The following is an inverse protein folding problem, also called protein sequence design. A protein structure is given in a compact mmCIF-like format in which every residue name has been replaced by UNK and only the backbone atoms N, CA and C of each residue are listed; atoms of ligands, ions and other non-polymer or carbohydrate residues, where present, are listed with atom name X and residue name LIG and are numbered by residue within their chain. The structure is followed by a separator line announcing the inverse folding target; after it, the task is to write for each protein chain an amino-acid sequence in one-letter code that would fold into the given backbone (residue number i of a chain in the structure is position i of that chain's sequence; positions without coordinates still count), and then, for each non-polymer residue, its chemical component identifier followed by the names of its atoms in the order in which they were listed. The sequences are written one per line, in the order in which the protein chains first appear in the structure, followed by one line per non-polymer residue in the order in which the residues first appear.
data_IF_417453363243
#
_entry.id   IF_417453363243
#
_cell.length_a   1.000
_cell.length_b   1.000
_cell.length_c   1.000
_cell.angle_alpha   90.00
_cell.angle_beta   90.00
_cell.angle_gamma   90.00
#
_symmetry.space_group_name_H-M   'P 1'
#
loop_
_entity.id
_entity.type
_entity.pdbx_description
1 polymer ?
#
# COMPACT_ATOMS: atom_id res chain seq x y z
N UNK A 1 -17.28 39.76 -4.49
CA UNK A 1 -17.42 38.83 -5.99
C UNK A 1 -16.83 36.87 -5.37
N UNK A 2 -16.74 37.00 -3.98
CA UNK A 2 -16.31 35.99 -3.21
C UNK A 2 -17.47 35.03 -2.75
N UNK A 3 -18.37 35.15 -3.05
CA UNK A 3 -19.67 34.70 -1.45
C UNK A 3 -19.97 33.07 -2.59
N UNK A 4 -20.79 33.38 -3.83
CA UNK A 4 -21.07 32.10 -4.53
C UNK A 4 -20.10 30.74 -4.44
N UNK A 5 -18.53 30.89 -4.71
CA UNK A 5 -17.61 30.12 -4.41
C UNK A 5 -18.11 29.75 -3.44
N UNK A 6 -17.82 29.94 -2.00
CA UNK A 6 -17.63 29.78 -0.87
C UNK A 6 -19.07 28.68 -0.45
N UNK A 7 -20.12 29.16 -1.33
CA UNK A 7 -21.70 28.85 -0.69
C UNK A 7 -21.54 27.40 -1.67
N UNK A 8 -21.30 27.04 -3.10
CA UNK A 8 -21.20 25.52 -3.65
C UNK A 8 -20.23 24.70 -2.71
N UNK A 9 -19.13 25.02 -2.53
CA UNK A 9 -18.26 24.49 -1.50
C UNK A 9 -18.65 24.15 -0.72
N UNK A 10 -19.29 24.60 0.35
CA UNK A 10 -20.27 24.78 1.51
C UNK A 10 -21.40 23.64 1.26
N UNK A 11 -22.09 23.53 0.18
CA UNK A 11 -23.32 22.78 -0.31
C UNK A 11 -22.22 20.82 -1.01
N UNK A 12 -21.15 21.55 -1.31
CA UNK A 12 -20.65 19.85 -2.26
C UNK A 12 -19.87 19.16 -0.64
N UNK A 13 -19.43 20.16 0.23
CA UNK A 13 -19.27 19.74 1.42
C UNK A 13 -20.04 19.10 2.20
N UNK A 14 -21.19 19.56 2.71
CA UNK A 14 -22.17 19.26 3.38
C UNK A 14 -23.31 18.04 2.76
N UNK A 15 -23.38 17.95 1.71
CA UNK A 15 -23.76 16.49 0.63
C UNK A 15 -22.45 15.33 0.50
N UNK A 16 -21.31 15.90 0.22
CA UNK A 16 -20.57 14.59 0.47
C UNK A 16 -19.96 14.52 2.22
N UNK A 17 -20.14 15.16 3.11
CA UNK A 17 -20.12 14.48 4.36
C UNK A 17 -20.38 13.57 4.71
N UNK A 18 -22.04 13.11 3.87
CA UNK A 18 -22.32 11.62 4.84
C UNK A 18 -21.38 10.42 3.36
N UNK A 19 -21.29 10.54 2.63
CA UNK A 19 -20.84 9.22 1.76
C UNK A 19 -19.66 8.50 2.32
N UNK A 20 -19.87 7.33 2.73
CA UNK A 20 -19.14 6.18 2.68
C UNK A 20 -18.45 5.41 2.30
N UNK A 21 -18.76 5.29 0.74
CA UNK A 21 -18.13 4.34 -0.19
C UNK A 21 -18.20 5.71 -1.82
N UNK A 22 -17.03 5.70 -2.49
CA UNK A 22 -16.96 6.16 -3.75
C UNK A 22 -16.77 4.71 -4.91
N UNK A 23 -17.20 4.39 -5.64
CA UNK A 23 -17.03 3.66 -6.61
C UNK A 23 -16.68 4.39 -7.92
N UNK A 24 -15.37 4.29 -8.63
CA UNK A 24 -15.04 4.95 -9.81
C UNK A 24 -14.37 3.92 -10.59
N UNK A 25 -14.60 2.63 -10.24
CA UNK A 25 -14.22 1.52 -11.00
C UNK A 25 -14.29 1.49 -12.44
N UNK A 26 -13.13 1.25 -13.07
CA UNK A 26 -13.52 1.07 -14.66
C UNK A 26 -13.82 2.07 -15.81
N UNK A 27 -13.31 3.45 -15.47
CA UNK A 27 -13.03 4.93 -15.91
C UNK A 27 -12.39 5.00 -16.73
N UNK A 28 -11.63 6.22 -16.71
CA UNK A 28 -10.29 6.66 -17.70
C UNK A 28 -9.72 7.61 -17.16
N UNK A 29 -9.76 7.39 -15.78
CA UNK A 29 -9.26 8.47 -15.08
C UNK A 29 -7.51 8.28 -15.03
N UNK A 30 -6.80 9.39 -15.34
CA UNK A 30 -5.73 9.53 -15.42
C UNK A 30 -4.93 10.29 -14.09
N UNK A 31 -5.62 10.73 -13.16
CA UNK A 31 -5.17 11.44 -11.98
C UNK A 31 -6.15 10.73 -11.08
N UNK A 32 -5.85 10.80 -10.16
CA UNK A 32 -6.69 10.85 -8.78
C UNK A 32 -7.36 11.95 -8.63
N UNK A 33 -9.34 12.22 -8.32
CA UNK A 33 -9.42 13.34 -8.25
C UNK A 33 -9.91 13.82 -6.57
N UNK A 34 -8.83 14.49 -6.40
CA UNK A 34 -8.75 15.32 -5.41
C UNK A 34 -9.18 15.77 -4.96
N UNK A 35 -9.64 17.17 -5.71
CA UNK A 35 -10.85 18.19 -5.40
C UNK A 35 -12.34 17.00 -4.56
N UNK A 36 -12.44 15.83 -5.61
CA UNK A 36 -13.80 15.13 -4.87
C UNK A 36 -13.06 14.70 -3.66
N UNK A 37 -12.22 14.48 -3.74
CA UNK A 37 -11.80 13.40 -2.04
C UNK A 37 -11.62 14.16 -0.65
N UNK A 38 -11.54 15.57 -1.10
CA UNK A 38 -11.40 16.60 0.01
C UNK A 38 -12.73 16.99 0.04
N UNK A 39 -13.83 16.73 -0.60
CA UNK A 39 -15.19 17.27 0.22
C UNK A 39 -15.89 16.29 0.65
N UNK A 40 -15.31 15.06 0.80
CA UNK A 40 -15.82 13.70 0.88
C UNK A 40 -15.19 13.39 2.70
N UNK A 41 -13.80 13.67 3.03
CA UNK A 41 -13.80 13.43 4.38
C UNK A 41 -13.49 12.21 4.56
N UNK A 42 -13.88 12.43 6.53
CA UNK A 42 -13.57 11.17 7.51
C UNK A 42 -14.53 10.26 7.38
N UNK A 43 -15.72 10.37 7.47
CA UNK A 43 -16.52 9.38 7.07
C UNK A 43 -16.53 8.32 6.02
N UNK A 44 -15.94 8.18 4.65
CA UNK A 44 -15.42 7.69 4.10
C UNK A 44 -14.89 6.40 3.93
N UNK A 45 -15.51 5.35 3.99
CA UNK A 45 -14.70 4.45 4.70
C UNK A 45 -14.36 3.41 3.53
N UNK A 46 -15.07 3.50 2.08
CA UNK A 46 -14.25 2.53 1.10
C UNK A 46 -13.82 3.39 -0.34
N UNK A 47 -13.27 3.30 -1.07
CA UNK A 47 -12.79 4.17 -2.17
C UNK A 47 -11.82 3.32 -3.00
N UNK A 48 -12.63 3.03 -4.55
CA UNK A 48 -12.06 2.04 -5.28
C UNK A 48 -12.08 3.16 -6.91
N UNK A 49 -10.95 2.83 -7.17
CA UNK A 49 -10.37 3.37 -8.07
C UNK A 49 -9.64 2.64 -9.02
N UNK A 50 -10.23 1.14 -9.07
CA UNK A 50 -9.42 0.16 -10.25
C UNK A 50 -9.88 0.36 -11.39
N UNK A 51 -9.49 -0.78 -12.36
CA UNK A 51 -9.34 -0.01 -13.88
C UNK A 51 -9.45 0.81 -14.15
N UNK A 52 -8.59 1.96 -14.14
CA UNK A 52 -8.44 2.93 -14.57
C UNK A 52 -6.90 3.20 -15.20
N UNK A 53 -6.63 4.68 -15.72
CA UNK A 53 -5.27 4.57 -16.03
C UNK A 53 -4.08 5.52 -15.59
N UNK A 54 -4.62 5.60 -13.81
CA UNK A 54 -3.69 6.07 -12.78
C UNK A 54 -2.41 5.82 -12.91
N UNK A 55 -1.70 6.90 -12.97
CA UNK A 55 -0.15 6.61 -12.78
C UNK A 55 0.84 6.87 -11.91
N UNK A 56 -0.03 7.60 -11.13
CA UNK A 56 0.48 8.25 -9.83
C UNK A 56 -0.59 8.32 -9.07
N UNK A 57 -0.12 8.06 -7.70
CA UNK A 57 -1.31 7.82 -6.36
C UNK A 57 -1.39 8.96 -5.31
N UNK A 58 0.09 9.83 -5.60
CA UNK A 58 0.64 10.66 -4.74
C UNK A 58 -0.72 11.78 -4.09
N UNK A 59 -1.11 11.99 -5.01
CA UNK A 59 -1.71 13.02 -5.26
C UNK A 59 -2.82 12.52 -3.97
N UNK A 60 -2.88 11.66 -3.58
CA UNK A 60 -3.88 11.31 -2.29
C UNK A 60 -3.00 11.76 -0.85
N UNK A 61 -2.17 12.31 -0.57
CA UNK A 61 -1.55 13.32 0.23
C UNK A 61 -2.44 14.43 0.58
N UNK A 62 -2.96 15.03 -0.45
CA UNK A 62 -3.68 16.26 -0.46
C UNK A 62 -5.28 16.05 0.07
N UNK A 63 -5.76 14.72 0.43
CA UNK A 63 -7.09 14.06 0.99
C UNK A 63 -7.36 14.07 2.28
N UNK A 64 -6.35 13.93 2.90
CA UNK A 64 -6.16 13.45 4.45
C UNK A 64 -7.76 12.56 4.73
N UNK A 65 -7.68 10.89 4.36
CA UNK A 65 -9.18 10.06 3.96
C UNK A 65 -9.16 9.50 5.44
N UNK A 66 -8.57 9.91 6.71
CA UNK A 66 -8.47 9.83 7.53
C UNK A 66 -9.51 8.70 8.66
N UNK A 67 -10.26 8.14 7.58
CA UNK A 67 -11.06 7.33 8.34
C UNK A 67 -11.60 6.13 6.78
N UNK A 68 -10.70 6.15 6.20
CA UNK A 68 -10.49 5.80 5.28
C UNK A 68 -10.36 3.81 5.77
N UNK A 69 -11.01 2.81 5.22
CA UNK A 69 -10.89 1.31 5.57
C UNK A 69 -10.52 0.74 3.98
N UNK A 70 -10.96 0.79 3.44
CA UNK A 70 -10.57 -0.13 2.08
C UNK A 70 -9.94 0.89 0.90
N UNK A 71 -8.90 0.76 -0.05
CA UNK A 71 -8.35 1.50 -1.17
C UNK A 71 -8.68 0.33 -1.78
N UNK A 72 -8.89 0.16 -3.29
CA UNK A 72 -8.83 -0.40 -4.77
C UNK A 72 -7.82 0.71 -5.62
N UNK A 73 -6.93 0.08 -5.96
CA UNK A 73 -5.99 1.10 -6.58
C UNK A 73 -5.92 -0.24 -7.99
N UNK A 74 -6.55 -1.44 -7.92
CA UNK A 74 -5.88 -2.17 -8.72
C UNK A 74 -6.14 -2.43 -10.04
N UNK A 75 -5.44 -2.82 -10.92
CA UNK A 75 -5.38 -2.34 -12.86
C UNK A 75 -5.27 -1.30 -12.92
N UNK A 76 -4.13 -0.46 -12.85
CA UNK A 76 -4.11 0.86 -13.34
C UNK A 76 -2.22 0.74 -13.97
N UNK A 77 -2.24 1.92 -13.77
CA UNK A 77 -0.47 1.87 -14.74
C UNK A 77 0.41 2.60 -13.16
N UNK A 78 0.21 2.68 -12.04
CA UNK A 78 0.90 2.81 -11.32
C UNK A 78 2.58 2.90 -10.91
N UNK A 79 3.07 3.53 -10.88
CA UNK A 79 4.87 3.76 -10.30
C UNK A 79 5.07 4.19 -9.34
N UNK A 80 4.19 4.89 -8.76
CA UNK A 80 4.78 5.77 -7.37
C UNK A 80 3.42 5.64 -6.17
N UNK A 81 3.24 5.26 -4.95
CA UNK A 81 2.44 5.58 -3.78
C UNK A 81 2.68 6.56 -3.45
N UNK A 82 1.81 7.23 -2.60
CA UNK A 82 2.17 8.43 -1.21
C UNK A 82 2.60 7.25 -0.09
N UNK A 83 3.10 8.26 1.16
CA UNK A 83 2.97 7.81 2.30
C UNK A 83 1.50 7.57 2.90
N UNK A 84 1.29 6.65 2.43
CA UNK A 84 -0.59 5.85 2.94
C UNK A 84 -0.43 6.29 4.55
N UNK A 85 0.16 5.63 5.27
CA UNK A 85 -0.02 6.21 7.13
C UNK A 85 -0.19 7.71 7.40
N UNK A 86 0.31 8.76 6.24
CA UNK A 86 -0.08 10.23 6.67
C UNK A 86 -1.45 10.45 5.80
N UNK A 87 -2.06 9.70 4.36
CA UNK A 87 -3.29 10.27 4.24
C UNK A 87 -4.30 9.34 4.80
N UNK A 88 -4.04 7.92 4.86
CA UNK A 88 -5.10 6.95 5.32
C UNK A 88 -4.75 6.06 6.70
N UNK A 89 -4.53 6.83 7.69
CA UNK A 89 -3.79 5.78 8.89
C UNK A 89 -4.53 5.04 8.93
N UNK A 90 -6.19 4.75 8.73
CA UNK A 90 -7.21 3.95 9.20
C UNK A 90 -7.09 2.89 8.34
N UNK A 91 -6.52 2.41 7.57
CA UNK A 91 -6.39 1.78 6.34
C UNK A 91 -6.35 0.56 6.36
N UNK A 92 -7.30 -0.80 6.42
CA UNK A 92 -7.22 -2.05 6.64
C UNK A 92 -6.96 -3.31 5.47
N UNK A 93 -7.40 -2.59 4.14
CA UNK A 93 -6.99 -3.31 3.34
C UNK A 93 -6.87 -2.42 1.80
N UNK A 94 -5.78 -2.86 1.73
CA UNK A 94 -4.89 -2.00 0.17
C UNK A 94 -5.03 -3.24 -1.26
N UNK A 95 -5.42 -2.53 -2.25
CA UNK A 95 -5.40 -3.74 -3.23
C UNK A 95 -5.10 -2.79 -4.36
N UNK A 96 -3.58 -3.40 -4.70
CA UNK A 96 -2.61 -2.68 -5.38
C UNK A 96 -1.78 -3.76 -6.87
N UNK A 97 -2.91 -4.90 -6.93
CA UNK A 97 -2.60 -5.91 -7.99
C UNK A 97 -2.79 -5.27 -9.53
N UNK A 98 -2.06 -5.78 -10.58
CA UNK A 98 -1.39 -5.10 -11.59
C UNK A 98 -1.56 -3.61 -11.96
N UNK A 99 -0.02 -3.37 -11.17
CA UNK A 99 -0.19 -2.16 -11.33
C UNK A 99 1.56 -2.13 -12.09
N UNK A 100 2.54 -1.29 -11.94
CA UNK A 100 3.56 -0.68 -13.07
C UNK A 100 4.68 -0.34 -11.34
N UNK A 101 4.19 -1.48 -10.07
CA UNK A 101 5.38 -0.85 -8.95
C UNK A 101 6.58 -1.85 -9.15
N UNK A 102 7.42 -0.97 -9.16
CA UNK A 102 8.50 -1.39 -9.63
C UNK A 102 9.63 -1.61 -8.52
N UNK A 103 9.35 -1.23 -7.20
CA UNK A 103 10.26 -2.15 -6.25
C UNK A 103 9.46 -2.07 -5.01
N UNK A 104 9.52 -3.62 -4.19
CA UNK A 104 9.17 -3.77 -3.44
C UNK A 104 9.41 -2.65 -1.85
N UNK A 105 10.57 -1.94 -2.46
CA UNK A 105 10.95 -1.24 -1.20
C UNK A 105 9.84 0.18 -1.22
N UNK A 106 9.74 0.77 -2.63
CA UNK A 106 8.87 1.64 -2.71
C UNK A 106 7.45 1.42 -1.68
N UNK A 107 7.07 -0.25 -1.69
CA UNK A 107 5.55 -0.37 -1.64
C UNK A 107 5.73 -0.81 0.02
N UNK A 108 6.78 -1.07 0.29
CA UNK A 108 7.10 -0.69 2.20
C UNK A 108 6.90 0.50 2.61
N UNK A 109 7.59 1.61 2.01
CA UNK A 109 8.31 3.02 2.88
C UNK A 109 6.29 3.59 2.46
N UNK A 110 5.23 2.93 1.46
CA UNK A 110 3.96 3.71 1.24
C UNK A 110 3.38 2.95 2.29
N UNK A 111 3.34 1.92 2.67
CA UNK A 111 2.95 1.41 3.82
C UNK A 111 3.51 1.21 5.23
N UNK A 112 4.91 2.03 5.41
CA UNK A 112 4.99 1.85 6.76
C UNK A 112 4.53 2.91 7.58
N UNK A 113 4.29 2.28 8.58
CA UNK A 113 3.30 3.14 9.95
C UNK A 113 1.65 2.54 9.55
N UNK A 114 1.22 2.00 8.60
CA UNK A 114 -0.06 1.44 8.55
C UNK A 114 -0.17 0.43 9.29
N UNK A 115 -0.52 0.24 11.02
CA UNK A 115 -0.85 -0.52 11.92
C UNK A 115 -2.12 -1.32 11.72
N UNK A 116 -2.90 -0.86 11.10
CA UNK A 116 -4.36 -1.37 11.07
C UNK A 116 -4.46 -2.11 9.67
N UNK A 117 -3.56 -2.37 8.80
CA UNK A 117 -3.47 -2.52 7.34
C UNK A 117 -3.71 -4.77 7.32
N UNK A 118 -4.97 -5.24 7.03
CA UNK A 118 -5.21 -6.33 7.46
C UNK A 118 -4.71 -6.71 5.96
N UNK A 119 -5.19 -6.65 5.19
CA UNK A 119 -4.73 -7.04 3.47
C UNK A 119 -4.38 -6.36 2.79
N UNK A 120 -3.30 -6.74 2.03
CA UNK A 120 -2.57 -6.32 1.00
C UNK A 120 -2.44 -7.30 -0.05
N UNK A 121 -2.35 -6.86 -1.54
CA UNK A 121 -2.51 -7.47 -2.50
C UNK A 121 -1.62 -6.57 -3.41
N UNK A 122 -0.03 -6.67 -4.17
CA UNK A 122 0.98 -6.65 -4.73
C UNK A 122 1.20 -7.17 -6.01
N UNK A 123 0.20 -7.88 -6.78
CA UNK A 123 0.64 -9.79 -7.24
C UNK A 123 0.47 -8.61 -8.49
N UNK A 124 0.72 -9.36 -9.93
CA UNK A 124 1.27 -8.93 -11.14
C UNK A 124 1.69 -7.23 -10.97
N UNK A 125 2.41 -7.05 -10.06
CA UNK A 125 3.77 -6.06 -10.27
C UNK A 125 4.88 -6.58 -10.75
N UNK A 126 5.69 -5.66 -11.53
CA UNK A 126 7.29 -5.66 -11.46
C UNK A 126 8.19 -5.97 -10.27
N UNK A 127 7.38 -5.51 -9.36
CA UNK A 127 8.69 -5.96 -7.94
C UNK A 127 7.86 -7.08 -7.37
N UNK A 128 7.29 -8.06 -7.66
CA UNK A 128 6.54 -9.21 -7.65
C UNK A 128 7.73 -10.29 -8.30
N UNK A 129 7.63 -9.60 -9.49
CA UNK A 129 8.95 -10.68 -10.78
C UNK A 129 10.43 -10.66 -10.32
N UNK A 130 10.64 -9.24 -9.81
CA UNK A 130 12.17 -9.25 -9.86
C UNK A 130 12.24 -10.17 -8.25
N UNK A 131 11.50 -9.92 -7.54
CA UNK A 131 12.09 -11.24 -6.00
C UNK A 131 11.92 -12.60 -6.46
N UNK A 132 10.72 -12.76 -7.46
CA UNK A 132 11.15 -14.06 -7.84
C UNK A 132 11.86 -14.17 -8.72
N UNK A 133 12.40 -13.56 -9.19
CA UNK A 133 13.57 -14.04 -10.39
C UNK A 133 15.20 -13.90 -9.26
N UNK A 134 15.00 -13.13 -7.75
CA UNK A 134 15.77 -13.18 -7.12
C UNK A 134 16.17 -14.43 -6.40
N UNK A 135 14.81 -15.40 -6.19
CA UNK A 135 14.66 -16.14 -5.52
C UNK A 135 13.80 -16.03 -3.89
N UNK A 136 13.22 -14.72 -4.12
CA UNK A 136 13.41 -14.16 -2.57
C UNK A 136 11.55 -14.38 -2.15
N UNK A 137 11.33 -14.39 -1.59
CA UNK A 137 9.74 -14.20 -1.30
C UNK A 137 9.46 -12.96 0.15
N UNK A 138 8.56 -12.09 -0.64
CA UNK A 138 8.34 -10.66 0.31
C UNK A 138 7.57 -10.81 1.52
N UNK A 139 6.92 -12.55 1.42
CA UNK A 139 6.02 -12.26 2.59
C UNK A 139 6.10 -11.95 4.10
N UNK A 140 7.09 -13.36 4.13
CA UNK A 140 7.94 -12.48 5.79
C UNK A 140 8.28 -11.12 5.97
N UNK A 141 9.10 -10.34 4.79
CA UNK A 141 9.19 -9.07 4.96
C UNK A 141 7.86 -8.41 5.06
N UNK A 142 6.86 -8.12 4.61
CA UNK A 142 5.98 -7.58 4.81
C UNK A 142 5.01 -7.82 6.45
N UNK A 143 5.23 -9.11 6.61
CA UNK A 143 4.47 -9.40 8.06
C UNK A 143 5.87 -8.69 9.16
N UNK A 144 6.81 -8.76 8.81
CA UNK A 144 7.52 -7.83 9.74
C UNK A 144 7.29 -6.41 9.13
N UNK A 145 7.17 -5.58 8.73
CA UNK A 145 6.68 -4.23 8.31
C UNK A 145 5.41 -3.71 8.68
N UNK A 146 3.86 -5.29 8.69
CA UNK A 146 2.86 -4.89 8.77
C UNK A 146 2.13 -5.65 9.71
N UNK A 147 2.31 -4.80 11.36
CA UNK A 147 1.83 -5.80 11.97
C UNK A 147 0.41 -6.72 12.69
N UNK A 148 -0.21 -5.90 11.70
CA UNK A 148 -1.98 -7.04 11.71
C UNK A 148 -1.84 -7.14 9.80
N UNK A 149 -1.03 -7.46 9.64
CA UNK A 149 -1.59 -8.19 8.04
C UNK A 149 -1.60 -9.38 8.42
N UNK A 150 -3.16 -10.06 8.11
CA UNK A 150 -3.89 -11.15 8.17
C UNK A 150 -3.68 -11.70 6.87
N UNK A 151 -3.89 -11.18 5.49
CA UNK A 151 -3.42 -11.67 3.96
C UNK A 151 -2.50 -10.73 3.49
N UNK A 152 -1.67 -11.91 2.26
CA UNK A 152 -1.51 -10.95 1.63
C UNK A 152 -1.24 -11.84 0.08
N UNK A 153 -1.37 -10.82 -1.11
CA UNK A 153 -1.48 -11.76 -2.30
C UNK A 153 -2.70 -12.45 -2.73
N UNK A 154 -4.22 -12.39 -1.42
CA UNK A 154 -5.30 -13.51 -1.50
C UNK A 154 -4.88 -14.60 -0.96
N UNK A 155 -3.49 -14.78 0.19
CA UNK A 155 -3.33 -15.87 0.91
C UNK A 155 -3.43 -15.53 1.86
N UNK A 156 -3.92 -16.16 3.33
CA UNK A 156 -2.96 -15.76 4.51
C UNK A 156 -1.84 -15.67 4.92
N UNK A 157 -1.29 -14.99 5.98
CA UNK A 157 -0.47 -15.14 6.30
C UNK A 157 -0.15 -15.36 7.46
N UNK A 158 0.67 -16.26 8.32
CA UNK A 158 0.77 -16.48 9.91
C UNK A 158 1.82 -17.09 10.16
N UNK A 159 1.79 -17.81 11.27
CA UNK A 159 3.28 -18.35 11.94
C UNK A 159 4.45 -18.88 10.96
N UNK A 160 4.51 -19.21 10.45
CA UNK A 160 5.44 -19.69 9.35
C UNK A 160 6.30 -18.71 9.28
N UNK A 161 5.32 -17.29 8.18
CA UNK A 161 6.20 -15.96 7.60
C UNK A 161 6.44 -15.20 9.21
N UNK A 162 5.63 -15.34 10.55
CA UNK A 162 6.11 -14.68 11.16
C UNK A 162 7.79 -15.10 12.08
N UNK A 163 7.45 -16.28 12.12
CA UNK A 163 8.37 -16.82 12.02
C UNK A 163 10.11 -16.93 11.62
N UNK A 164 9.65 -16.79 10.22
CA UNK A 164 10.29 -16.64 9.49
C UNK A 164 11.29 -14.88 9.32
N UNK A 165 10.00 -14.06 9.85
CA UNK A 165 10.28 -12.88 9.88
C UNK A 165 11.27 -12.56 10.82
N UNK A 166 10.83 -13.04 12.01
CA UNK A 166 11.60 -12.90 13.47
C UNK A 166 13.35 -12.86 13.09
N UNK A 167 13.59 -14.33 12.77
CA UNK A 167 14.56 -14.89 12.25
C UNK A 167 15.27 -14.27 11.19
N UNK A 168 14.52 -13.74 10.08
CA UNK A 168 15.42 -12.86 8.71
C UNK A 168 15.55 -11.39 9.55
N UNK A 169 14.92 -10.71 10.26
CA UNK A 169 14.95 -9.18 10.64
C UNK A 169 15.03 -8.52 11.74
N UNK A 170 14.83 -9.90 12.64
CA UNK A 170 15.50 -9.17 14.10
C UNK A 170 16.60 -10.01 15.00
N UNK A 171 17.31 -9.24 15.54
CA UNK A 171 18.36 -9.91 16.31
C UNK A 171 17.69 -10.54 17.80
N UNK A 172 16.63 -9.59 18.13
CA UNK A 172 16.23 -10.95 19.16
C UNK A 172 14.33 -10.30 19.12
N UNK A 173 13.40 -10.95 20.35
CA UNK A 173 12.09 -10.75 19.71
C UNK A 173 11.71 -9.52 20.03
N UNK A 174 12.37 -8.57 20.32
CA UNK A 174 11.91 -7.08 20.61
C UNK A 174 12.64 -6.06 19.40
N UNK A 175 13.73 -6.59 18.89
CA UNK A 175 14.64 -5.53 18.02
C UNK A 175 15.06 -6.05 16.51
N UNK A 176 14.70 -5.32 15.77
CA UNK A 176 14.81 -5.48 14.60
C UNK A 176 16.62 -5.01 15.03
N UNK A 177 17.26 -6.23 13.65
CA UNK A 177 18.59 -6.42 13.08
C UNK A 177 19.09 -4.53 12.55
N UNK A 178 19.94 -4.11 13.05
CA UNK A 178 20.45 -2.81 12.69
C UNK A 178 21.30 -2.64 11.31
N UNK A 179 21.70 -3.96 10.76
CA UNK A 179 22.38 -4.14 9.75
C UNK A 179 21.28 -4.08 8.34
N UNK A 180 20.22 -4.32 8.80
CA UNK A 180 18.73 -4.80 7.92
C UNK A 180 18.15 -3.65 8.07
N UNK A 181 17.96 -2.75 8.63
CA UNK A 181 17.57 -1.21 8.86
C UNK A 181 18.35 -0.76 7.96
N UNK A 182 19.78 -0.87 8.32
CA UNK A 182 20.60 0.26 6.93
C UNK A 182 20.23 0.14 5.36
N UNK A 183 20.17 -1.03 5.24
CA UNK A 183 19.54 -1.46 4.00
C UNK A 183 18.25 -1.13 3.90
N UNK A 184 17.14 -1.10 4.39
CA UNK A 184 15.85 -0.84 4.37
C UNK A 184 15.99 1.32 4.35
N UNK A 185 16.95 1.89 4.60
CA UNK A 185 17.32 3.34 4.53
C UNK A 185 17.99 3.40 3.79
N UNK A 186 18.94 2.70 3.23
CA UNK A 186 19.57 3.09 1.51
C UNK A 186 19.50 3.50 0.69
N UNK A 187 18.02 2.74 0.36
CA UNK A 187 16.98 3.38 -1.25
C UNK A 187 17.55 2.73 -2.01
N UNK A 188 18.48 1.66 -1.86
CA UNK A 188 18.77 0.72 -2.80
C UNK A 188 18.17 -0.85 -2.56
N UNK A 189 17.20 -0.32 -4.03
CA UNK A 189 16.49 -1.22 -4.45
C UNK A 189 17.03 -3.16 -4.83
N UNK A 190 17.95 -3.25 -5.55
CA UNK A 190 19.09 -4.10 -5.69
C UNK A 190 19.59 -4.44 -4.35
N UNK A 191 19.94 -4.04 -3.65
CA UNK A 191 20.47 -4.37 -2.33
C UNK A 191 19.32 -5.26 -1.60
N UNK A 192 17.64 -4.33 -1.51
CA UNK A 192 17.46 -4.87 -0.90
C UNK A 192 16.93 -6.30 -1.23
N UNK A 193 16.68 -6.55 -2.89
CA UNK A 193 15.93 -7.58 -3.24
C UNK A 193 17.49 -8.97 -3.21
N UNK A 194 18.75 -8.62 -2.97
CA UNK A 194 19.65 -9.49 -2.72
C UNK A 194 19.48 -9.70 -1.27
N UNK A 195 19.17 -8.70 -0.13
CA UNK A 195 19.05 -8.94 1.46
C UNK A 195 17.77 -9.79 1.30
N UNK A 196 16.57 -10.07 0.98
CA UNK A 196 15.67 -10.84 0.72
C UNK A 196 15.91 -12.13 0.23
N UNK A 197 16.40 -11.94 -0.87
CA UNK A 197 17.06 -13.88 -1.25
C UNK A 197 17.81 -14.70 -0.48
N UNK A 198 18.41 -13.84 -0.04
CA UNK A 198 20.01 -14.44 1.39
C UNK A 198 18.76 -14.93 2.78
N UNK A 199 18.16 -13.99 3.11
CA UNK A 199 17.05 -13.99 4.20
C UNK A 199 15.99 -14.67 4.56
N UNK A 200 14.84 -14.44 3.03
CA UNK A 200 14.05 -15.09 2.80
C UNK A 200 13.98 -15.36 1.44
N UNK A 201 14.77 -17.03 1.06
CA UNK A 201 14.61 -17.39 0.27
C UNK A 201 12.82 -17.91 -0.11
N UNK A 202 12.78 -17.94 -1.68
CA UNK A 202 11.38 -18.53 -2.35
C UNK A 202 11.54 -19.67 -1.64
N UNK A 203 10.39 -20.91 -0.98
CA UNK A 203 10.50 -22.20 -1.15
C UNK A 203 10.77 -22.42 -2.88
N UNK A 204 11.22 -23.09 -2.78
CA UNK A 204 11.71 -23.77 -4.57
C UNK A 204 10.21 -24.93 -4.64
N UNK A 205 9.60 -24.98 -5.43
CA UNK A 205 8.98 -26.23 -5.42
C UNK A 205 9.75 -27.79 -5.59
N UNK A 206 9.41 -28.31 -4.70
CA UNK A 206 10.21 -29.71 -4.88
C UNK A 206 9.52 -30.38 -6.64
N UNK A 207 10.85 -30.16 -6.81
CA UNK A 207 10.57 -30.91 -8.34
C UNK A 207 10.26 -32.26 -8.75
#
# INVERSE_FOLDING_TARGET
GETLHEELERHSRSSLAALRAIDLTGNALEDVPVDLLRHCGTPLRSLKLSSNLLTSAVALEDTLLGGLLRLDLSDNSLESLPRLAECCPDLEELLLAQNKLPSVLRISRACAGLERLATLDVRRNPSEGRLRRAGASARAFFCFLLPALGQLDGRPVGGDEDAQALRAFCLDAHRADPAFLEVLHSGDDGLLERTLAQRCPAEMPAG
#
